data_IF_424164759507
#
_entry.id   IF_424164759507
#
_cell.length_a   1.000
_cell.length_b   1.000
_cell.length_c   1.000
_cell.angle_alpha   90.00
_cell.angle_beta   90.00
_cell.angle_gamma   90.00
#
_symmetry.space_group_name_H-M   'P 1'
#
loop_
_entity.id
_entity.type
_entity.pdbx_description
1 polymer ?
#
# COMPACT_ATOMS: atom_id res chain seq x y z
N UNK A 1 -13.26 19.61 83.80
CA UNK A 1 -14.51 19.15 82.93
C UNK A 1 -14.54 19.64 81.46
N UNK A 2 -14.49 18.02 80.94
CA UNK A 2 -14.56 18.05 79.55
C UNK A 2 -15.82 18.71 79.07
N UNK A 3 -15.75 19.31 77.35
CA UNK A 3 -15.09 18.31 76.39
C UNK A 3 -15.37 19.77 75.25
N UNK A 4 -14.30 19.52 74.30
CA UNK A 4 -13.53 19.85 73.07
C UNK A 4 -15.29 18.85 72.00
N UNK A 5 -15.53 19.57 71.06
CA UNK A 5 -16.38 18.75 69.58
C UNK A 5 -17.11 19.52 69.11
N UNK A 6 -17.38 20.78 68.10
CA UNK A 6 -16.93 19.74 66.82
C UNK A 6 -16.98 21.07 65.64
N UNK A 7 -15.39 21.34 65.20
CA UNK A 7 -15.17 21.85 63.88
C UNK A 7 -14.69 21.25 62.68
N UNK A 8 -15.59 19.79 62.08
CA UNK A 8 -14.51 19.61 61.17
C UNK A 8 -15.64 18.86 60.27
N UNK A 9 -16.49 19.15 59.74
CA UNK A 9 -17.38 18.58 58.46
C UNK A 9 -17.50 19.62 57.35
N UNK A 10 -17.03 21.06 56.61
CA UNK A 10 -17.08 21.39 55.57
C UNK A 10 -15.76 21.08 55.36
N UNK A 11 -14.67 21.15 55.42
CA UNK A 11 -13.57 21.12 54.29
C UNK A 11 -13.55 19.66 53.62
N UNK A 12 -14.29 18.51 53.99
CA UNK A 12 -14.34 17.55 53.48
C UNK A 12 -15.61 17.37 52.32
N UNK A 13 -16.55 17.91 52.08
CA UNK A 13 -17.20 18.55 51.11
C UNK A 13 -16.70 19.41 49.80
N UNK A 14 -16.23 20.06 50.23
CA UNK A 14 -15.09 20.91 49.19
C UNK A 14 -14.23 19.84 48.16
N UNK A 15 -13.73 19.04 49.10
CA UNK A 15 -12.72 18.17 49.00
C UNK A 15 -13.15 17.08 47.94
N UNK A 16 -14.81 16.12 48.20
CA UNK A 16 -14.97 15.78 47.84
C UNK A 16 -15.84 15.73 45.79
N UNK A 17 -16.20 16.93 46.55
CA UNK A 17 -16.65 17.62 45.04
C UNK A 17 -15.63 18.01 44.43
N UNK A 18 -14.62 19.13 44.25
CA UNK A 18 -13.21 19.29 43.53
C UNK A 18 -12.93 17.92 42.86
N UNK A 19 -12.39 16.50 43.86
CA UNK A 19 -12.08 15.56 43.09
C UNK A 19 -13.16 14.95 42.38
N UNK A 20 -14.28 15.15 42.45
CA UNK A 20 -15.23 14.53 41.12
C UNK A 20 -15.31 15.12 40.37
N UNK A 21 -15.18 16.48 39.89
CA UNK A 21 -14.75 18.03 39.12
C UNK A 21 -13.70 17.61 38.06
N UNK A 22 -12.05 17.18 39.52
CA UNK A 22 -11.68 16.76 38.68
C UNK A 22 -11.31 15.22 38.17
N UNK A 23 -11.73 14.40 38.37
CA UNK A 23 -12.50 13.09 38.03
C UNK A 23 -12.55 12.83 36.16
N UNK A 24 -14.12 14.29 36.64
CA UNK A 24 -14.74 13.95 35.11
C UNK A 24 -13.98 15.28 34.24
N UNK A 25 -13.08 15.76 34.51
CA UNK A 25 -12.34 16.52 33.36
C UNK A 25 -11.11 15.51 32.76
N UNK A 26 -11.05 14.63 33.67
CA UNK A 26 -9.88 13.92 33.10
C UNK A 26 -10.48 12.45 32.63
N UNK A 27 -11.36 12.40 32.68
CA UNK A 27 -12.30 11.37 31.68
C UNK A 27 -12.29 12.08 30.56
N UNK A 28 -13.35 13.12 30.21
CA UNK A 28 -13.63 13.77 29.12
C UNK A 28 -12.24 13.89 28.37
N UNK A 29 -10.90 14.19 28.87
CA UNK A 29 -9.72 14.78 27.80
C UNK A 29 -9.18 13.01 27.59
N UNK A 30 -9.22 12.11 28.77
CA UNK A 30 -9.11 10.64 28.11
C UNK A 30 -9.44 10.43 26.83
N UNK A 31 -11.14 10.33 26.96
CA UNK A 31 -12.20 10.20 25.70
C UNK A 31 -12.16 11.10 24.84
N UNK A 32 -11.14 12.07 24.98
CA UNK A 32 -11.53 13.51 23.72
C UNK A 32 -10.20 12.77 22.95
N UNK A 33 -8.97 11.91 23.34
CA UNK A 33 -7.48 11.63 23.12
C UNK A 33 -8.00 10.28 22.09
N UNK A 34 -8.84 9.38 22.92
CA UNK A 34 -9.08 7.99 22.27
C UNK A 34 -9.33 8.24 21.22
N UNK A 35 -10.99 9.19 21.12
CA UNK A 35 -11.54 9.82 19.84
C UNK A 35 -10.73 9.84 18.80
N UNK A 36 -9.90 11.40 18.82
CA UNK A 36 -8.49 11.64 18.20
C UNK A 36 -8.06 10.56 17.90
N UNK A 37 -7.15 9.68 18.09
CA UNK A 37 -6.34 8.80 18.01
C UNK A 37 -6.95 7.68 16.88
N UNK A 38 -8.54 7.11 17.28
CA UNK A 38 -8.79 6.79 16.56
C UNK A 38 -9.45 7.00 15.25
N UNK A 39 -9.91 7.87 15.04
CA UNK A 39 -9.82 8.83 14.19
C UNK A 39 -8.50 9.25 13.06
N UNK A 40 -7.59 9.29 13.97
CA UNK A 40 -6.40 9.58 13.28
C UNK A 40 -5.54 8.22 12.29
N UNK A 41 -5.93 6.78 13.20
CA UNK A 41 -5.72 5.78 12.69
C UNK A 41 -6.68 5.74 11.72
N UNK A 42 -7.55 5.62 11.70
CA UNK A 42 -8.93 5.35 10.30
C UNK A 42 -8.68 6.37 9.28
N UNK A 43 -8.09 7.72 9.95
CA UNK A 43 -7.82 8.83 8.41
C UNK A 43 -6.43 8.55 7.77
N UNK A 44 -5.44 7.65 8.48
CA UNK A 44 -4.34 6.89 8.28
C UNK A 44 -4.39 5.68 7.22
N UNK A 45 -5.37 4.62 7.40
CA UNK A 45 -5.65 3.45 6.70
C UNK A 45 -5.91 3.98 5.28
N UNK A 46 -7.38 4.71 5.47
CA UNK A 46 -8.25 5.42 4.29
C UNK A 46 -7.40 5.64 3.33
N UNK A 47 -5.85 6.85 3.82
CA UNK A 47 -5.53 7.21 3.01
C UNK A 47 -4.27 6.52 2.29
N UNK A 48 -3.62 4.86 3.35
CA UNK A 48 -3.12 4.29 2.69
C UNK A 48 -3.76 3.01 1.64
N UNK A 49 -4.83 3.29 1.82
CA UNK A 49 -5.37 2.57 1.04
C UNK A 49 -5.76 2.96 -0.25
N UNK A 50 -6.77 4.09 -0.50
CA UNK A 50 -6.60 5.11 -1.37
C UNK A 50 -5.04 4.92 -2.65
N UNK A 51 -4.30 5.17 -1.76
CA UNK A 51 -3.05 5.09 -2.51
C UNK A 51 -2.42 4.06 -2.85
N UNK A 52 -2.23 2.83 -2.17
CA UNK A 52 -2.23 1.76 -3.19
C UNK A 52 -2.98 1.31 -3.95
N UNK A 53 -4.53 1.36 -4.00
CA UNK A 53 -5.25 1.08 -5.18
C UNK A 53 -4.96 2.03 -6.32
N UNK A 54 -4.90 3.21 -6.13
CA UNK A 54 -3.96 4.21 -7.14
C UNK A 54 -2.82 3.40 -7.98
N UNK A 55 -1.81 3.23 -7.13
CA UNK A 55 -0.65 2.76 -7.78
C UNK A 55 -1.17 1.32 -8.11
N UNK A 56 -1.93 0.36 -8.13
CA UNK A 56 -2.13 -0.64 -8.63
C UNK A 56 -3.04 -0.85 -9.75
N UNK A 57 -3.98 0.89 -10.04
CA UNK A 57 -4.12 0.71 -10.93
C UNK A 57 -3.17 1.22 -12.59
N UNK A 58 -2.27 2.33 -11.72
CA UNK A 58 -1.49 3.06 -12.54
C UNK A 58 -0.30 1.77 -13.19
N UNK A 59 0.21 0.70 -12.34
CA UNK A 59 0.54 -0.39 -12.81
C UNK A 59 0.10 -1.67 -13.52
N UNK A 60 -0.99 -1.41 -13.21
CA UNK A 60 -1.93 -2.52 -15.01
C UNK A 60 -1.92 -1.45 -15.85
N UNK A 61 -2.46 0.11 -15.89
CA UNK A 61 -2.27 0.63 -16.96
C UNK A 61 -0.57 0.99 -17.60
N UNK A 62 0.23 0.60 -17.13
CA UNK A 62 1.33 0.63 -17.61
C UNK A 62 2.37 -0.06 -17.79
N UNK A 63 1.09 -2.02 -17.56
CA UNK A 63 1.84 -2.88 -17.82
C UNK A 63 1.09 -3.15 -19.56
N UNK A 64 -0.42 -2.51 -19.41
CA UNK A 64 -1.24 -2.61 -21.15
C UNK A 64 -0.12 -1.69 -22.31
N UNK A 65 0.44 -0.44 -21.69
CA UNK A 65 1.46 0.64 -22.19
C UNK A 65 2.27 -0.67 -22.79
N UNK A 66 2.83 -0.64 -22.09
CA UNK A 66 4.10 -1.35 -22.36
C UNK A 66 4.04 -2.96 -23.74
N UNK A 67 3.02 -3.83 -23.17
CA UNK A 67 2.50 -4.90 -24.05
C UNK A 67 2.16 -4.52 -25.32
N UNK A 68 1.61 -3.01 -25.58
CA UNK A 68 0.86 -2.51 -26.44
C UNK A 68 2.21 -2.20 -27.31
N UNK A 69 3.22 -1.43 -26.66
CA UNK A 69 4.51 -0.91 -27.30
C UNK A 69 5.42 -1.93 -28.18
N UNK A 70 5.96 -2.88 -27.20
CA UNK A 70 6.12 -4.44 -27.84
C UNK A 70 5.87 -4.87 -29.02
N UNK A 71 4.28 -5.30 -28.64
CA UNK A 71 3.56 -5.40 -30.15
C UNK A 71 4.41 -4.86 -31.42
N UNK A 72 3.86 -3.51 -31.07
CA UNK A 72 4.30 -2.37 -32.35
C UNK A 72 5.67 -2.28 -32.88
N UNK A 73 6.72 -2.56 -32.05
CA UNK A 73 8.10 -2.85 -32.08
C UNK A 73 8.27 -4.02 -33.05
N UNK A 74 7.94 -5.70 -32.89
CA UNK A 74 7.91 -6.56 -33.37
C UNK A 74 7.30 -6.63 -34.97
N UNK A 75 5.99 -6.04 -34.86
CA UNK A 75 5.53 -5.50 -36.20
C UNK A 75 6.52 -4.55 -36.72
N UNK A 76 6.58 -3.51 -36.47
CA UNK A 76 7.92 -2.73 -37.55
C UNK A 76 9.16 -3.68 -37.91
N UNK A 77 9.34 -4.36 -36.89
CA UNK A 77 10.89 -5.12 -37.11
C UNK A 77 10.08 -6.52 -38.24
N UNK A 78 9.12 -6.97 -37.84
CA UNK A 78 8.68 -7.84 -38.89
C UNK A 78 8.12 -7.60 -40.62
N UNK A 79 7.60 -6.02 -40.70
CA UNK A 79 7.59 -5.47 -41.55
C UNK A 79 8.97 -4.98 -42.56
N UNK A 80 9.86 -4.65 -41.54
CA UNK A 80 11.29 -3.76 -42.09
C UNK A 80 12.13 -5.60 -43.11
N UNK A 81 12.18 -6.88 -41.56
CA UNK A 81 12.96 -7.52 -42.46
C UNK A 81 12.05 -8.38 -43.71
N UNK A 82 10.48 -8.33 -44.20
CA UNK A 82 10.02 -8.71 -45.14
C UNK A 82 10.13 -7.84 -46.26
N UNK A 83 10.39 -6.27 -46.20
CA UNK A 83 10.62 -5.10 -47.32
C UNK A 83 12.15 -5.31 -47.41
N UNK A 84 12.73 -5.76 -46.78
CA UNK A 84 14.66 -6.13 -47.11
C UNK A 84 14.94 -7.56 -47.34
N UNK A 85 13.54 -8.54 -47.51
CA UNK A 85 13.94 -9.84 -48.31
C UNK A 85 13.32 -9.93 -49.91
N UNK A 86 12.16 -9.16 -49.53
CA UNK A 86 11.63 -9.10 -51.09
C UNK A 86 11.77 -8.37 -52.19
N UNK A 87 12.65 -7.25 -51.55
CA UNK A 87 13.36 -6.16 -52.57
C UNK A 87 14.83 -6.70 -52.77
N UNK A 88 15.47 -8.19 -52.51
CA UNK A 88 16.57 -8.40 -52.99
C UNK A 88 16.90 -9.26 -54.06
N UNK A 89 16.60 -8.44 -55.01
CA UNK A 89 17.09 -8.98 -56.44
C UNK A 89 18.00 -10.29 -56.43
N UNK A 90 18.90 -10.60 -55.50
CA UNK A 90 19.65 -11.15 -55.90
C UNK A 90 19.31 -12.66 -55.37
N UNK A 91 18.42 -12.80 -54.79
CA UNK A 91 17.56 -13.84 -54.31
C UNK A 91 16.46 -14.53 -55.15
N UNK A 92 16.43 -15.92 -55.81
CA UNK A 92 14.75 -16.52 -56.22
C UNK A 92 13.93 -16.43 -55.61
N UNK A 93 12.84 -16.34 -55.73
CA UNK A 93 11.60 -16.48 -54.65
C UNK A 93 11.37 -17.96 -53.65
N UNK A 94 11.90 -18.86 -54.13
CA UNK A 94 12.04 -19.98 -53.03
C UNK A 94 13.24 -19.60 -52.05
N UNK A 95 14.30 -18.81 -52.35
CA UNK A 95 14.89 -18.47 -51.47
C UNK A 95 14.72 -17.30 -50.72
N UNK A 96 14.00 -16.29 -51.12
CA UNK A 96 12.86 -15.31 -50.43
C UNK A 96 11.93 -15.83 -49.53
N UNK A 97 11.42 -17.02 -49.77
CA UNK A 97 10.61 -17.73 -48.64
C UNK A 97 11.30 -18.50 -47.59
N UNK A 98 12.25 -19.29 -47.80
CA UNK A 98 12.91 -19.70 -46.71
C UNK A 98 13.79 -18.68 -45.68
N UNK A 99 13.95 -17.57 -46.56
CA UNK A 99 14.77 -16.89 -45.83
C UNK A 99 13.58 -15.95 -45.01
N UNK A 100 12.37 -15.44 -45.33
CA UNK A 100 11.55 -15.16 -44.66
C UNK A 100 10.38 -15.94 -43.80
N UNK A 101 10.48 -17.18 -43.58
CA UNK A 101 9.99 -17.83 -42.66
C UNK A 101 10.85 -17.98 -41.09
N UNK A 102 12.62 -18.35 -41.72
CA UNK A 102 13.40 -18.43 -40.21
C UNK A 102 13.67 -16.95 -40.07
N UNK A 103 13.49 -15.56 -41.12
CA UNK A 103 13.63 -14.59 -40.03
C UNK A 103 12.62 -14.23 -39.37
N UNK A 104 11.27 -14.66 -40.11
CA UNK A 104 9.87 -14.67 -38.76
C UNK A 104 10.08 -15.39 -37.61
N UNK A 105 10.49 -16.53 -37.85
CA UNK A 105 10.90 -17.61 -37.18
C UNK A 105 11.48 -16.76 -35.21
N UNK A 106 12.67 -16.30 -36.13
CA UNK A 106 13.96 -15.76 -35.11
C UNK A 106 13.23 -14.65 -34.58
N UNK A 107 12.35 -13.77 -35.27
CA UNK A 107 11.53 -12.60 -34.59
C UNK A 107 10.57 -12.99 -33.54
N UNK A 108 9.87 -14.19 -34.11
CA UNK A 108 8.58 -14.57 -32.92
C UNK A 108 9.52 -14.87 -31.45
N UNK A 109 10.36 -16.08 -31.81
CA UNK A 109 11.42 -15.98 -30.70
C UNK A 109 11.58 -15.11 -30.06
N UNK A 110 12.03 -14.29 -30.28
CA UNK A 110 12.49 -12.73 -29.60
C UNK A 110 11.01 -12.15 -28.87
N UNK A 111 9.85 -12.40 -29.57
CA UNK A 111 8.85 -12.16 -29.03
C UNK A 111 8.61 -12.41 -28.00
N UNK A 112 8.44 -13.98 -28.21
CA UNK A 112 8.02 -14.32 -26.68
C UNK A 112 9.09 -14.62 -25.41
N UNK A 113 10.29 -14.33 -25.66
CA UNK A 113 11.35 -14.04 -24.91
C UNK A 113 10.84 -13.04 -23.58
N UNK A 114 10.94 -11.86 -24.68
CA UNK A 114 10.36 -10.56 -24.52
C UNK A 114 9.22 -10.44 -23.35
N UNK A 115 8.34 -11.17 -23.95
CA UNK A 115 6.83 -11.43 -22.84
C UNK A 115 7.30 -11.99 -22.37
N UNK A 116 7.74 -13.25 -22.06
CA UNK A 116 8.30 -13.63 -20.60
C UNK A 116 8.83 -12.89 -19.55
N UNK A 117 9.61 -12.17 -20.14
CA UNK A 117 10.86 -11.11 -19.24
C UNK A 117 9.81 -10.40 -18.80
N UNK A 118 8.66 -9.92 -19.12
CA UNK A 118 7.69 -8.90 -19.15
C UNK A 118 6.97 -9.29 -17.72
N UNK A 119 6.57 -10.59 -18.00
CA UNK A 119 5.73 -11.11 -17.33
C UNK A 119 6.25 -11.71 -15.44
N UNK A 120 7.71 -12.43 -15.84
CA UNK A 120 8.44 -12.43 -14.42
C UNK A 120 8.53 -10.91 -13.62
N UNK A 121 8.68 -9.80 -14.44
CA UNK A 121 8.46 -8.68 -14.31
C UNK A 121 7.33 -7.93 -13.51
N UNK A 122 6.09 -8.48 -13.94
CA UNK A 122 4.72 -8.37 -13.19
C UNK A 122 4.57 -9.48 -12.09
N UNK A 123 5.10 -10.32 -11.81
CA UNK A 123 4.88 -11.28 -10.67
C UNK A 123 5.72 -10.62 -9.61
N UNK A 124 7.05 -10.30 -9.93
CA UNK A 124 8.12 -9.69 -9.30
C UNK A 124 7.05 -8.14 -8.33
N UNK A 125 6.83 -7.61 -9.49
CA UNK A 125 6.16 -6.45 -8.84
C UNK A 125 4.85 -6.96 -7.98
N UNK A 126 4.35 -7.93 -8.26
CA UNK A 126 2.95 -8.39 -7.39
C UNK A 126 3.71 -8.75 -5.89
N UNK A 127 4.28 -9.60 -5.95
CA UNK A 127 5.17 -10.01 -4.75
C UNK A 127 5.72 -8.92 -4.13
N UNK A 128 6.44 -7.80 -4.25
CA UNK A 128 6.19 -6.58 -3.95
C UNK A 128 6.21 -5.51 -3.13
N UNK A 129 4.40 -5.68 -4.08
CA UNK A 129 2.96 -4.96 -3.26
C UNK A 129 2.53 -6.25 -2.58
N UNK A 130 2.50 -7.09 -2.15
CA UNK A 130 2.24 -8.05 -1.53
C UNK A 130 2.62 -8.11 0.37
N UNK A 131 4.34 -7.45 -0.21
CA UNK A 131 5.09 -7.30 1.09
C UNK A 131 4.98 -6.08 1.51
N UNK A 132 4.90 -5.23 0.54
CA UNK A 132 4.53 -3.92 1.46
C UNK A 132 3.09 -3.96 1.98
N UNK A 133 2.17 -4.33 1.56
CA UNK A 133 0.75 -4.45 2.13
C UNK A 133 1.24 -5.06 3.94
N UNK A 134 1.64 -6.29 4.03
CA UNK A 134 1.83 -6.98 4.69
C UNK A 134 2.78 -5.62 5.82
N UNK A 135 3.78 -5.68 5.53
CA UNK A 135 4.84 -4.23 6.28
C UNK A 135 3.77 -3.06 6.89
N UNK A 136 2.55 -2.94 6.13
CA UNK A 136 2.22 -2.01 6.51
C UNK A 136 0.66 -2.31 7.60
N UNK A 137 0.48 -3.59 7.43
CA UNK A 137 -0.71 -4.28 8.38
C UNK A 137 0.41 -4.21 9.53
N UNK A 138 1.39 -5.01 9.49
CA UNK A 138 1.85 -5.24 10.76
C UNK A 138 2.63 -4.00 11.77
N UNK A 139 2.73 -3.09 10.60
CA UNK A 139 2.96 -1.51 11.44
C UNK A 139 1.88 -1.16 12.17
N UNK A 140 0.79 -0.95 11.38
CA UNK A 140 -0.56 -0.69 12.19
C UNK A 140 -1.02 -1.74 13.20
N UNK A 141 -1.14 -2.78 13.79
CA UNK A 141 -1.27 -3.73 15.14
C UNK A 141 -0.36 -3.11 15.58
N UNK A 142 1.17 -3.26 15.47
CA UNK A 142 2.46 -2.43 16.37
C UNK A 142 1.58 -1.09 16.86
N UNK A 143 1.33 -0.47 16.36
CA UNK A 143 0.55 0.91 16.80
C UNK A 143 -0.64 1.04 17.48
N UNK A 144 -1.37 -0.32 17.49
CA UNK A 144 -3.28 -0.49 18.02
C UNK A 144 -2.23 -1.08 19.57
N UNK A 145 -1.45 -1.84 19.62
CA UNK A 145 -0.42 -1.96 20.55
C UNK A 145 0.08 -1.26 21.46
N UNK A 146 0.84 -0.31 21.12
CA UNK A 146 1.37 0.28 22.06
C UNK A 146 -0.12 1.60 22.57
N UNK A 147 -0.94 2.22 21.49
CA UNK A 147 -2.44 2.65 22.54
C UNK A 147 -2.78 1.85 23.27
N UNK A 148 -2.90 0.67 22.80
CA UNK A 148 -3.47 -0.34 24.04
C UNK A 148 -2.87 -0.21 25.59
N UNK A 149 -1.60 -0.69 25.55
CA UNK A 149 -0.88 -0.36 26.24
C UNK A 149 -0.35 1.05 27.11
N UNK A 150 -0.58 2.14 26.38
CA UNK A 150 -1.23 3.09 27.22
C UNK A 150 -2.17 3.49 27.32
N UNK A 151 -3.37 3.00 27.06
CA UNK A 151 -4.65 3.11 27.64
C UNK A 151 -4.27 2.70 29.19
N UNK A 152 -3.59 0.75 28.90
CA UNK A 152 -4.05 0.65 29.95
C UNK A 152 -3.24 1.02 31.38
N UNK A 153 -2.00 1.45 31.37
CA UNK A 153 -0.84 2.58 32.18
C UNK A 153 -1.88 3.48 32.46
N UNK A 154 -2.73 4.52 31.49
CA UNK A 154 -3.34 5.88 31.90
C UNK A 154 -4.03 5.60 32.82
N UNK A 155 -5.03 3.97 32.69
CA UNK A 155 -6.22 3.52 33.34
C UNK A 155 -5.65 3.35 34.82
N UNK A 156 -4.77 2.80 34.82
CA UNK A 156 -3.94 1.99 36.14
C UNK A 156 -3.29 3.13 37.04
N UNK A 157 -3.00 4.66 36.07
CA UNK A 157 -3.48 5.27 37.26
C UNK A 157 -4.34 6.35 38.05
N UNK A 158 -5.44 5.64 37.79
CA UNK A 158 -6.86 6.58 38.02
C UNK A 158 -7.39 5.19 39.34
N UNK A 159 -7.09 3.88 38.79
CA UNK A 159 -7.63 2.97 40.25
C UNK A 159 -6.36 3.35 40.79
#
# INVERSE_FOLDING_TARGET
MNNIKQSSNTKNYDLFNIKKEISGLVDDFLLENEINLVDRITSFEKRSNVVLKKKQNFEEESFDLLTKQIDKIFNDIRYQIMTNIMNDEALSESQKEIKLQRSLLDVFQLQNMVEEMLLMISIHLEEMNGDTKSYLTKSSSVGETFVSKITSLTSSVFN
#
